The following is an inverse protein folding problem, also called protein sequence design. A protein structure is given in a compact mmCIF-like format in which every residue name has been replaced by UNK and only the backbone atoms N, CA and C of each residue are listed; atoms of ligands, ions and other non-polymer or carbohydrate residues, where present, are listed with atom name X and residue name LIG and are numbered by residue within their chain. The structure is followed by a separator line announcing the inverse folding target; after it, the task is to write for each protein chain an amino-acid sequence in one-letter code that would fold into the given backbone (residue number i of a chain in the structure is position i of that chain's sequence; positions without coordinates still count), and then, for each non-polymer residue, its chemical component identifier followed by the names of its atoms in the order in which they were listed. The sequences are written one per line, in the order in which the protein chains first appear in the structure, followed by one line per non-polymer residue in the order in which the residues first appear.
data_IF_792551104834
#
_entry.id   IF_792551104834
#
_cell.length_a   1.000
_cell.length_b   1.000
_cell.length_c   1.000
_cell.angle_alpha   90.00
_cell.angle_beta   90.00
_cell.angle_gamma   90.00
#
_symmetry.space_group_name_H-M   'P 1'
#
loop_
_entity.id
_entity.type
_entity.pdbx_description
1 polymer ?
#
# COMPACT_ATOMS: atom_id res chain seq x y z
N UNK A 1 -28.77 14.60 -8.70
CA UNK A 1 -28.79 13.18 -7.57
C UNK A 1 -27.24 12.63 -8.80
N UNK A 2 -25.82 12.46 -8.15
CA UNK A 2 -24.76 12.21 -8.52
C UNK A 2 -24.84 10.74 -8.20
N UNK A 3 -25.51 9.69 -9.39
CA UNK A 3 -25.30 8.24 -9.05
C UNK A 3 -23.87 7.80 -8.67
N UNK A 4 -23.77 7.60 -7.14
CA UNK A 4 -22.31 6.72 -7.23
C UNK A 4 -23.06 5.61 -7.51
N UNK A 5 -22.10 5.73 -9.08
CA UNK A 5 -21.61 4.07 -9.59
C UNK A 5 -21.05 2.95 -8.49
N UNK A 6 -22.02 2.44 -7.77
CA UNK A 6 -21.27 1.18 -7.48
C UNK A 6 -19.96 0.59 -7.70
N UNK A 7 -19.22 0.92 -8.49
CA UNK A 7 -17.94 0.57 -9.18
C UNK A 7 -17.48 -1.33 -8.19
N UNK A 8 -18.37 -1.65 -8.55
CA UNK A 8 -17.81 -3.76 -7.92
C UNK A 8 -16.56 -3.89 -8.77
N UNK A 9 -16.10 -4.89 -7.80
CA UNK A 9 -14.65 -5.72 -8.61
C UNK A 9 -14.85 -5.84 -9.85
N UNK A 10 -14.34 -5.86 -10.77
CA UNK A 10 -14.39 -7.12 -12.07
C UNK A 10 -13.94 -8.62 -11.74
N UNK A 11 -14.91 -9.75 -12.12
CA UNK A 11 -14.70 -10.80 -11.89
C UNK A 11 -12.94 -11.49 -12.29
N UNK A 12 -12.50 -11.55 -11.81
CA UNK A 12 -10.75 -12.04 -12.19
C UNK A 12 -10.82 -13.86 -12.00
N UNK A 13 -9.61 -13.86 -13.18
CA UNK A 13 -9.86 -15.68 -12.92
C UNK A 13 -8.45 -16.15 -12.36
N UNK A 14 -8.56 -16.60 -11.33
CA UNK A 14 -7.73 -16.82 -10.15
C UNK A 14 -6.09 -17.52 -10.76
N UNK A 15 -6.00 -17.91 -11.76
CA UNK A 15 -5.02 -18.58 -12.70
C UNK A 15 -4.56 -17.67 -13.46
N UNK A 16 -4.91 -16.33 -13.96
CA UNK A 16 -4.50 -15.44 -14.96
C UNK A 16 -2.78 -14.88 -14.38
N UNK A 17 -2.11 -14.90 -15.47
CA UNK A 17 -0.73 -14.33 -14.91
C UNK A 17 -0.50 -12.98 -14.61
N UNK A 18 -0.05 -12.62 -13.72
CA UNK A 18 0.07 -10.95 -13.14
C UNK A 18 1.77 -10.71 -13.57
N UNK A 19 1.13 -9.16 -14.06
CA UNK A 19 2.41 -8.35 -14.27
C UNK A 19 2.07 -7.29 -13.27
N UNK A 20 3.55 -6.88 -12.81
CA UNK A 20 4.29 -5.72 -11.34
C UNK A 20 4.75 -4.46 -12.75
N UNK A 21 3.89 -3.39 -12.50
CA UNK A 21 4.04 -2.03 -13.02
C UNK A 21 4.08 -1.28 -12.06
N UNK A 22 4.25 -0.46 -12.17
CA UNK A 22 4.26 1.40 -12.19
C UNK A 22 2.48 1.36 -12.19
N UNK A 23 1.53 2.03 -11.40
CA UNK A 23 0.47 2.50 -11.45
C UNK A 23 -0.15 3.70 -13.22
N UNK A 24 -0.69 3.85 -13.58
CA UNK A 24 -1.27 5.00 -14.69
C UNK A 24 -2.60 5.37 -14.10
N UNK A 25 -2.50 6.38 -14.49
CA UNK A 25 -3.80 7.52 -14.25
C UNK A 25 -5.46 6.51 -14.89
N UNK A 26 -5.40 5.87 -15.81
CA UNK A 26 -6.54 4.52 -16.21
C UNK A 26 -6.42 3.77 -15.14
N UNK A 27 -6.12 3.31 -14.50
CA UNK A 27 -5.86 2.54 -13.52
C UNK A 27 -6.36 2.81 -12.02
N UNK A 28 -6.94 4.07 -11.73
CA UNK A 28 -7.62 4.78 -10.14
C UNK A 28 -8.99 4.42 -10.60
N UNK A 29 -10.04 4.01 -11.48
CA UNK A 29 -11.05 3.67 -10.93
C UNK A 29 -10.54 2.14 -10.30
N UNK A 30 -9.81 0.93 -10.98
CA UNK A 30 -9.80 -0.27 -10.05
C UNK A 30 -9.09 -0.16 -9.06
N UNK A 31 -8.24 0.54 -8.94
CA UNK A 31 -7.23 0.66 -7.62
C UNK A 31 -8.57 1.43 -6.80
N UNK A 32 -9.25 2.23 -6.81
CA UNK A 32 -10.59 2.73 -6.02
C UNK A 32 -11.56 1.63 -5.36
N UNK A 33 -11.97 1.27 -6.44
CA UNK A 33 -12.93 -0.20 -6.07
C UNK A 33 -12.24 -1.40 -5.02
N UNK A 34 -10.99 -1.33 -5.27
CA UNK A 34 -10.20 -2.71 -4.73
C UNK A 34 -9.61 -1.98 -3.16
N UNK A 35 -9.72 -0.60 -2.68
CA UNK A 35 -9.26 0.07 -1.79
C UNK A 35 -10.95 -0.20 -0.98
N UNK A 36 -11.90 0.42 -1.15
CA UNK A 36 -12.95 0.25 -1.09
C UNK A 36 -13.28 -0.98 -0.66
N UNK A 37 -13.35 -1.67 -1.28
CA UNK A 37 -13.39 -3.28 -1.21
C UNK A 37 -13.58 -3.51 0.50
N UNK A 38 -11.83 -3.49 0.87
CA UNK A 38 -11.58 -3.50 1.71
C UNK A 38 -11.47 -2.61 3.08
N UNK A 39 -11.51 -1.16 3.01
CA UNK A 39 -12.25 -0.46 3.61
C UNK A 39 -13.67 -0.43 4.27
N UNK A 40 -14.79 -0.68 3.49
CA UNK A 40 -16.35 -1.11 3.79
C UNK A 40 -16.10 -2.50 4.76
N UNK A 41 -15.13 -3.50 5.04
CA UNK A 41 -14.98 -4.78 5.17
C UNK A 41 -14.22 -4.11 7.07
N UNK A 42 -13.74 -2.92 6.95
CA UNK A 42 -13.02 -1.99 8.03
C UNK A 42 -11.49 -2.57 8.35
N UNK A 43 -10.67 -3.04 7.14
CA UNK A 43 -9.39 -3.38 6.70
C UNK A 43 -8.79 -2.27 6.71
N UNK A 44 -9.27 -1.39 5.80
CA UNK A 44 -7.98 -0.43 5.46
C UNK A 44 -8.88 0.70 5.43
N UNK A 45 -8.27 2.24 5.25
CA UNK A 45 -8.55 3.91 4.86
C UNK A 45 -9.47 3.97 3.67
N UNK A 46 -10.58 4.48 3.56
CA UNK A 46 -11.04 4.97 1.96
C UNK A 46 -9.96 5.75 1.83
N UNK A 47 -9.70 5.97 0.68
CA UNK A 47 -8.80 7.04 -0.61
C UNK A 47 -10.02 7.14 -0.90
N UNK A 48 -9.77 8.73 -1.36
CA UNK A 48 -10.72 9.70 -2.99
C UNK A 48 -10.10 9.07 -4.01
N UNK A 49 -10.99 9.75 -5.21
CA UNK A 49 -9.99 9.64 -6.26
C UNK A 49 -8.97 10.86 -6.24
N UNK A 50 -9.23 11.51 -6.02
CA UNK A 50 -8.23 12.57 -5.72
C UNK A 50 -7.02 12.92 -5.29
N UNK A 51 -7.27 11.97 -3.92
CA UNK A 51 -5.87 11.58 -3.45
C UNK A 51 -5.30 10.81 -4.21
N UNK A 52 -6.17 9.66 -4.82
CA UNK A 52 -5.43 8.56 -5.70
C UNK A 52 -4.78 9.16 -6.72
N UNK A 53 -5.16 10.23 -8.03
CA UNK A 53 -4.95 10.74 -8.83
C UNK A 53 -3.60 11.61 -8.74
N UNK A 54 -3.68 12.43 -7.50
CA UNK A 54 -2.28 13.59 -7.09
C UNK A 54 -1.22 12.28 -6.64
N UNK A 55 -1.52 11.56 -5.80
CA UNK A 55 -0.38 10.39 -5.78
C UNK A 55 0.01 9.04 -6.57
N UNK A 56 -0.58 8.78 -7.65
CA UNK A 56 -0.92 8.32 -8.56
C UNK A 56 0.67 7.60 -8.56
N UNK A 57 1.49 8.34 -8.84
CA UNK A 57 3.21 7.95 -8.63
C UNK A 57 3.87 6.71 -7.80
N UNK A 58 2.88 7.27 -6.58
CA UNK A 58 3.54 6.71 -5.57
C UNK A 58 3.17 4.87 -5.62
N UNK A 59 2.13 4.54 -6.48
CA UNK A 59 1.77 3.54 -6.40
C UNK A 59 2.15 1.92 -7.49
N UNK A 60 1.86 0.94 -7.07
CA UNK A 60 2.53 -0.02 -7.98
C UNK A 60 1.28 -0.80 -8.26
N UNK A 61 1.10 -1.77 -9.53
CA UNK A 61 -0.28 -2.41 -9.72
C UNK A 61 0.24 -3.71 -9.86
N UNK A 62 -0.22 -4.81 -9.56
CA UNK A 62 -0.32 -6.13 -10.01
C UNK A 62 -0.92 -5.92 -11.28
N UNK A 63 -1.62 -6.49 -12.47
CA UNK A 63 -2.03 -5.97 -13.68
C UNK A 63 -2.44 -7.39 -14.55
N UNK A 64 -3.19 -8.35 -14.42
CA UNK A 64 -3.27 -9.29 -14.98
C UNK A 64 -3.38 -9.67 -16.57
N UNK A 65 -3.36 -10.22 -17.38
CA UNK A 65 -3.07 -10.82 -18.79
C UNK A 65 -4.63 -10.68 -19.19
N UNK A 66 -6.08 -10.21 -18.66
CA UNK A 66 -7.37 -9.89 -19.05
C UNK A 66 -7.10 -8.23 -18.74
N UNK A 67 -6.09 -7.96 -17.88
CA UNK A 67 -6.18 -6.17 -18.06
C UNK A 67 -6.84 -5.81 -16.73
N UNK A 68 -7.18 -6.68 -15.70
CA UNK A 68 -7.49 -6.09 -14.23
C UNK A 68 -6.59 -5.83 -13.67
N UNK A 69 -6.91 -4.55 -12.60
CA UNK A 69 -5.93 -4.40 -11.40
C UNK A 69 -6.08 -5.40 -10.65
N UNK A 70 -5.14 -6.50 -9.87
CA UNK A 70 -5.60 -7.62 -9.10
C UNK A 70 -4.80 -6.93 -8.06
N UNK A 71 -3.84 -6.67 -7.33
CA UNK A 71 -3.00 -5.81 -6.87
C UNK A 71 -2.40 -4.49 -6.85
N UNK A 72 -2.25 -3.44 -5.42
CA UNK A 72 -1.82 -2.13 -5.37
C UNK A 72 -1.32 -2.28 -4.34
N UNK A 73 -0.32 -1.38 -4.23
CA UNK A 73 0.66 -0.82 -2.67
C UNK A 73 1.29 0.16 -3.37
N UNK A 74 1.57 1.49 -2.78
CA UNK A 74 2.27 2.65 -2.66
C UNK A 74 3.41 2.73 -1.55
N UNK A 75 4.18 3.42 -2.47
CA UNK A 75 5.38 4.25 -1.58
C UNK A 75 5.30 5.23 -1.65
N UNK A 76 5.51 5.94 0.01
CA UNK A 76 4.90 7.78 0.03
C UNK A 76 6.41 8.20 0.04
N UNK A 77 6.92 8.81 -0.06
CA UNK A 77 8.22 9.36 0.59
C UNK A 77 7.70 10.48 1.50
N UNK A 78 8.04 10.37 2.71
CA UNK A 78 8.04 11.40 4.01
C UNK A 78 8.60 12.17 3.77
N UNK A 79 9.53 11.99 4.05
CA UNK A 79 11.44 12.69 4.27
C UNK A 79 12.37 11.97 3.47
N UNK A 80 13.57 12.38 4.11
CA UNK A 80 14.61 12.16 3.57
C UNK A 80 14.82 10.71 3.77
N UNK A 81 14.97 9.65 4.89
CA UNK A 81 15.53 8.59 5.00
C UNK A 81 13.79 8.05 5.78
N UNK A 82 12.53 8.33 5.28
CA UNK A 82 11.64 7.95 5.59
C UNK A 82 10.29 7.59 4.36
N UNK A 83 10.22 6.77 3.99
CA UNK A 83 8.88 6.55 3.39
C UNK A 83 7.58 5.09 4.08
N UNK A 84 6.66 5.42 4.04
CA UNK A 84 5.56 4.83 4.26
C UNK A 84 4.93 3.62 2.81
N UNK A 85 5.02 2.71 3.48
CA UNK A 85 4.33 1.93 2.61
C UNK A 85 2.77 1.51 2.82
N UNK A 86 1.77 2.06 1.98
CA UNK A 86 0.09 2.38 2.26
C UNK A 86 -0.51 1.47 0.94
N UNK A 87 -1.85 1.59 1.45
CA UNK A 87 -2.74 1.47 0.03
C UNK A 87 -2.69 -0.08 -0.53
N UNK A 88 -2.25 -0.80 0.31
CA UNK A 88 -1.83 -2.40 0.16
C UNK A 88 -3.03 -3.02 0.25
N UNK A 89 -3.67 -3.93 -1.24
CA UNK A 89 -4.81 -4.43 -1.37
C UNK A 89 -4.52 -5.49 -1.91
N UNK A 90 -5.15 -6.49 -2.37
CA UNK A 90 -5.06 -7.71 -2.83
C UNK A 90 -6.58 -7.98 -3.34
N UNK A 91 -6.89 -8.44 -4.93
CA UNK A 91 -8.12 -8.96 -5.22
C UNK A 91 -8.70 -9.91 -4.32
N UNK A 92 -9.57 -10.15 -3.31
CA UNK A 92 -10.22 -11.07 -2.39
C UNK A 92 -10.06 -12.39 -3.73
N UNK A 93 -10.47 -12.79 -4.79
CA UNK A 93 -9.97 -14.13 -5.28
C UNK A 93 -8.70 -14.14 -5.83
N UNK A 94 -7.68 -13.58 -5.67
CA UNK A 94 -6.77 -13.38 -5.79
C UNK A 94 -5.28 -13.93 -4.41
N UNK A 95 -5.96 -13.62 -3.13
CA UNK A 95 -5.32 -13.83 -2.44
C UNK A 95 -4.99 -15.39 -1.77
N UNK A 96 -3.88 -15.68 -1.19
CA UNK A 96 -3.31 -16.54 -0.84
C UNK A 96 -2.54 -16.91 -2.31
N UNK A 97 -1.76 -16.09 -2.51
CA UNK A 97 -0.84 -16.31 -4.22
C UNK A 97 0.58 -15.71 -3.79
N UNK A 98 1.01 -14.84 -2.81
CA UNK A 98 1.87 -14.47 -2.13
C UNK A 98 1.81 -13.24 -3.18
N UNK A 99 0.48 -12.20 -4.01
CA UNK A 99 1.05 -10.96 -4.25
C UNK A 99 1.05 -9.84 -3.26
N UNK A 100 0.57 -9.84 -2.18
CA UNK A 100 0.83 -9.17 -1.46
C UNK A 100 2.07 -8.67 -1.22
N UNK A 101 3.00 -9.82 -0.86
CA UNK A 101 4.70 -10.16 -0.40
C UNK A 101 5.43 -9.15 -1.65
N UNK A 102 4.79 -9.91 -3.18
CA UNK A 102 5.61 -9.05 -3.76
C UNK A 102 5.34 -7.52 -4.65
N UNK A 103 4.19 -7.21 -4.16
CA UNK A 103 4.01 -5.55 -3.84
C UNK A 103 4.52 -4.86 -2.98
N UNK A 104 4.71 -5.68 -1.75
CA UNK A 104 5.99 -4.78 -0.71
C UNK A 104 6.96 -5.03 -1.02
N UNK A 105 7.83 -5.91 -1.93
CA UNK A 105 8.89 -5.96 -1.95
C UNK A 105 8.81 -5.03 -3.17
N UNK A 106 8.86 -4.85 -4.22
CA UNK A 106 8.35 -3.68 -4.92
C UNK A 106 8.56 -2.24 -5.08
N UNK A 107 7.71 -1.83 -3.48
CA UNK A 107 7.82 -0.44 -3.18
C UNK A 107 9.30 -0.78 -2.47
N UNK A 108 10.40 -1.88 -1.35
CA UNK A 108 11.20 -2.26 -0.79
C UNK A 108 11.95 -1.60 -2.24
N UNK A 109 12.01 -2.39 -3.34
CA UNK A 109 13.21 -2.11 -3.74
C UNK A 109 13.36 -0.59 -4.54
N UNK A 110 12.36 0.20 -4.57
CA UNK A 110 11.58 1.42 -5.24
C UNK A 110 12.39 2.42 -4.06
N UNK A 111 12.35 1.99 -2.93
CA UNK A 111 12.82 2.71 -1.31
C UNK A 111 14.11 2.47 -1.36
N UNK A 112 14.66 1.29 -1.34
CA UNK A 112 16.40 1.02 -1.74
C UNK A 112 16.59 2.35 -2.94
N UNK A 113 16.36 1.74 -4.23
CA UNK A 113 16.88 3.00 -5.50
C UNK A 113 16.75 4.45 -5.04
N UNK A 114 15.61 4.87 -4.43
CA UNK A 114 15.88 6.23 -3.88
C UNK A 114 16.84 6.46 -2.75
N UNK A 115 17.58 5.58 -2.33
CA UNK A 115 18.24 5.78 -1.31
C UNK A 115 17.78 6.02 -0.17
N UNK A 116 16.55 5.43 0.29
CA UNK A 116 16.10 5.62 1.26
C UNK A 116 16.24 4.19 2.37
N UNK A 117 16.93 4.49 3.90
CA UNK A 117 17.42 3.50 4.82
C UNK A 117 16.26 2.81 5.66
N UNK A 118 14.76 3.13 5.57
CA UNK A 118 14.48 2.35 5.84
C UNK A 118 12.70 3.07 5.54
N UNK A 119 11.94 1.89 5.28
CA UNK A 119 10.38 1.96 5.25
C UNK A 119 9.53 1.28 6.41
N UNK A 120 8.30 2.00 6.64
CA UNK A 120 7.88 1.48 7.73
C UNK A 120 6.04 1.38 6.94
N UNK A 121 5.18 0.88 7.92
CA UNK A 121 3.69 1.00 7.46
C UNK A 121 2.78 0.98 8.56
N UNK A 122 1.37 1.76 8.73
CA UNK A 122 0.38 1.38 9.56
C UNK A 122 -0.24 0.25 8.69
N UNK A 123 -0.73 -1.15 9.81
CA UNK A 123 -1.14 -2.17 9.59
C UNK A 123 -2.13 -2.96 10.75
N UNK A 124 -3.18 -3.43 10.26
CA UNK A 124 -3.68 -4.60 10.95
C UNK A 124 -3.12 -6.05 10.54
N UNK A 125 -2.24 -6.10 10.26
CA UNK A 125 -1.44 -7.90 9.61
C UNK A 125 0.04 -7.55 10.27
N UNK A 126 -0.03 -7.53 11.59
CA UNK A 126 1.21 -7.36 11.94
C UNK A 126 2.62 -8.99 11.43
N UNK A 127 1.17 -10.00 11.44
CA UNK A 127 2.19 -11.22 11.01
C UNK A 127 2.64 -11.20 10.01
N UNK A 128 1.70 -10.83 8.72
CA UNK A 128 1.87 -10.63 7.44
C UNK A 128 3.64 -9.91 7.04
N UNK A 129 3.50 -8.12 7.58
CA UNK A 129 4.93 -7.84 7.92
C UNK A 129 5.75 -8.44 8.56
N UNK A 130 5.85 -8.84 9.60
CA UNK A 130 6.79 -9.45 10.59
C UNK A 130 7.02 -10.65 9.47
N UNK A 131 6.47 -11.45 9.06
CA UNK A 131 7.02 -12.41 7.72
C UNK A 131 8.10 -11.89 6.67
N UNK A 132 8.23 -10.87 6.57
CA UNK A 132 8.78 -10.14 5.37
C UNK A 132 9.95 -9.15 6.11
N UNK A 133 10.19 -9.37 7.51
CA UNK A 133 11.43 -8.75 8.25
C UNK A 133 11.40 -7.44 9.08
N UNK A 134 9.86 -6.78 9.11
CA UNK A 134 9.55 -5.83 9.77
C UNK A 134 9.67 -5.90 11.09
N UNK A 135 9.83 -5.28 12.30
CA UNK A 135 9.85 -4.87 13.46
C UNK A 135 8.34 -4.48 13.60
N UNK A 136 7.84 -4.39 15.04
CA UNK A 136 6.57 -3.51 15.68
C UNK A 136 7.41 -2.37 16.30
N UNK A 137 7.12 -1.09 15.58
CA UNK A 137 7.65 0.15 16.40
C UNK A 137 6.20 0.92 16.82
N UNK A 138 6.54 1.73 17.56
CA UNK A 138 5.56 3.17 18.40
C UNK A 138 5.88 4.43 17.66
N UNK A 139 4.33 4.79 17.70
CA UNK A 139 3.82 6.17 17.05
C UNK A 139 4.87 7.13 17.40
N UNK A 140 5.39 7.56 18.63
CA UNK A 140 6.07 7.74 19.30
C UNK A 140 8.59 7.90 18.56
N UNK A 141 8.61 6.34 18.28
CA UNK A 141 9.77 6.60 17.17
C UNK A 141 9.25 6.75 15.91
N UNK A 142 8.03 7.55 15.44
CA UNK A 142 8.34 7.90 14.25
C UNK A 142 8.52 9.13 13.98
N UNK A 143 8.96 10.26 12.97
CA UNK A 143 8.28 11.63 12.79
C UNK A 143 7.65 12.21 13.03
N UNK A 144 7.22 13.36 13.52
CA UNK A 144 5.94 13.93 13.81
C UNK A 144 5.29 13.96 12.48
N UNK A 145 5.93 14.27 11.69
CA UNK A 145 4.90 14.65 10.39
C UNK A 145 4.37 13.34 9.71
N UNK A 146 4.60 12.34 10.50
CA UNK A 146 3.59 11.03 9.93
C UNK A 146 2.68 11.21 10.76
N UNK A 147 2.06 11.65 11.76
CA UNK A 147 1.32 11.58 12.75
C UNK A 147 0.25 12.75 11.80
N UNK A 148 0.68 13.72 11.55
CA UNK A 148 -0.37 14.67 10.61
C UNK A 148 -1.41 14.27 9.84
N UNK A 149 -1.12 12.88 9.11
CA UNK A 149 -2.85 12.30 8.63
C UNK A 149 -3.32 11.29 9.65
N UNK A 150 -2.81 10.97 11.06
CA UNK A 150 -3.30 10.44 11.74
C UNK A 150 -4.38 11.28 12.90
N UNK A 151 -3.63 12.80 12.96
CA UNK A 151 -4.38 13.65 13.78
C UNK A 151 -5.54 14.34 13.03
N UNK A 152 -5.56 14.15 11.53
CA UNK A 152 -6.82 14.19 10.99
C UNK A 152 -7.93 12.72 10.64
N UNK A 153 -7.63 11.98 11.16
CA UNK A 153 -8.14 10.21 10.55
C UNK A 153 -9.15 10.23 12.29
N UNK A 154 -10.80 9.96 11.25
CA UNK A 154 -11.56 9.94 12.51
C UNK A 154 -11.28 8.55 13.52
N UNK A 155 -10.86 7.98 13.42
CA UNK A 155 -10.59 6.68 13.88
C UNK A 155 -9.56 6.88 14.86
N UNK A 156 -8.55 8.23 15.02
CA UNK A 156 -7.88 8.62 15.79
C UNK A 156 -7.53 7.97 17.48
N UNK A 157 -8.39 7.84 18.23
CA UNK A 157 -8.62 7.75 19.51
C UNK A 157 -9.30 6.09 20.01
N UNK A 158 -9.66 5.37 18.88
CA UNK A 158 -9.66 3.93 18.25
C UNK A 158 -8.92 3.29 17.16
N UNK A 159 -7.69 3.75 17.19
CA UNK A 159 -6.99 3.38 16.32
C UNK A 159 -6.45 2.03 16.39
N UNK A 160 -6.56 0.64 15.66
CA UNK A 160 -6.10 -0.79 15.80
C UNK A 160 -5.22 -0.66 15.02
N UNK A 161 -4.57 -0.45 14.11
CA UNK A 161 -3.45 -0.16 13.06
C UNK A 161 -2.34 0.08 13.65
N UNK A 162 -1.09 -1.05 13.54
CA UNK A 162 0.07 -1.26 14.86
C UNK A 162 1.08 -0.35 13.44
N UNK A 163 2.01 0.26 13.98
CA UNK A 163 3.04 0.73 12.99
C UNK A 163 4.23 -0.43 13.24
N UNK A 164 4.42 -1.07 12.24
CA UNK A 164 5.97 -1.93 11.66
C UNK A 164 6.89 -0.88 10.55
N UNK A 165 8.35 -1.61 10.63
CA UNK A 165 9.38 -1.03 9.92
C UNK A 165 10.11 -1.74 10.47
N UNK A 166 11.01 -1.21 9.48
CA UNK A 166 11.71 -1.91 8.28
C UNK A 166 13.17 -1.73 7.83
N UNK A 167 14.32 -1.90 8.61
CA UNK A 167 15.64 -0.83 7.97
C UNK A 167 16.39 -1.84 7.35
N UNK A 168 16.81 -1.02 6.02
CA UNK A 168 17.76 -1.60 4.74
C UNK A 168 19.23 -1.93 5.55
N UNK A 169 20.07 -2.90 5.24
CA UNK A 169 21.11 -2.92 4.95
C UNK A 169 21.92 -1.63 4.32
N UNK A 170 22.86 -1.08 4.93
CA UNK A 170 24.04 -0.27 3.86
C UNK A 170 24.44 -1.35 2.64
N UNK A 171 24.32 -0.12 2.02
CA UNK A 171 25.01 -1.02 0.53
C UNK A 171 26.64 -1.68 0.81
N UNK A 172 26.85 -2.70 0.37
CA UNK A 172 27.98 -3.50 1.31
C UNK A 172 29.34 -2.97 0.79
N UNK A 173 29.29 -1.89 -0.31
CA UNK A 173 30.90 -0.64 0.06
C UNK A 173 29.92 0.50 -0.19
N UNK A 174 30.43 1.67 0.52
CA UNK A 174 29.92 3.08 0.63
C UNK A 174 31.20 3.42 -0.39
N UNK A 175 30.80 3.74 -1.30
CA UNK A 175 31.24 4.76 -2.34
C UNK A 175 30.95 6.08 -2.17
#
# INVERSE_FOLDING_TARGET
MIELSTTSLPAVRREAKVELRKARLSDVDEIYALIRYWAERGLMLVRSHSHLYENIRDFHVLEDEDGHVVGVAGLHVLWRDLAEIRGLAVHPDRQGQGLGRWLVLACEREARDLGLPRVFAWTLQVGFFKGLGYQVTTREALPPKVWSECNACPFYENCREIAVIKHFAPPPFGG
#
